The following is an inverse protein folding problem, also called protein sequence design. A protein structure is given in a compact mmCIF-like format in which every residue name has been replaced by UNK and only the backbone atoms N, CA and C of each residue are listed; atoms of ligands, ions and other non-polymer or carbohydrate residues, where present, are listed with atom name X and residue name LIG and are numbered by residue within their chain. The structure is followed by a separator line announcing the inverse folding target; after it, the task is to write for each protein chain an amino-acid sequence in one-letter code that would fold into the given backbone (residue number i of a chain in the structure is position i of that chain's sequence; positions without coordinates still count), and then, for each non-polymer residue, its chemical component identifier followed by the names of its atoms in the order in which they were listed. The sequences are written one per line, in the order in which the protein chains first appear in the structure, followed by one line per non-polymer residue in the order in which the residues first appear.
data_IF_903608550200
#
_entry.id   IF_903608550200
#
_cell.length_a   1.000
_cell.length_b   1.000
_cell.length_c   1.000
_cell.angle_alpha   90.00
_cell.angle_beta   90.00
_cell.angle_gamma   90.00
#
_symmetry.space_group_name_H-M   'P 1'
#
loop_
_entity.id
_entity.type
_entity.pdbx_description
1 polymer ?
#
# COMPACT_ATOMS: atom_id res chain seq x y z
N UNK A 1 -5.30 10.47 15.23
CA UNK A 1 -4.12 10.77 14.08
C UNK A 1 -4.33 9.10 13.00
N UNK A 2 -4.57 9.72 11.97
CA UNK A 2 -4.65 8.93 10.56
C UNK A 2 -3.47 7.99 10.27
N UNK A 3 -3.53 6.76 10.38
CA UNK A 3 -2.94 6.13 10.28
C UNK A 3 -1.88 6.17 8.62
N UNK A 4 -0.71 6.59 8.72
CA UNK A 4 -0.82 5.50 6.77
C UNK A 4 0.09 4.64 6.42
N UNK A 5 -0.28 3.85 5.76
CA UNK A 5 0.55 2.44 5.13
C UNK A 5 0.85 2.88 4.13
N UNK A 6 2.34 2.54 3.72
CA UNK A 6 2.69 2.37 1.99
C UNK A 6 2.36 0.84 1.57
N UNK A 7 1.97 0.77 0.26
CA UNK A 7 1.74 -0.73 -0.34
C UNK A 7 2.53 -0.83 -1.73
N UNK A 8 3.12 -1.79 -2.32
CA UNK A 8 3.18 -1.97 -3.50
C UNK A 8 2.30 -2.21 -4.40
N UNK A 9 1.84 -1.73 -5.23
CA UNK A 9 0.66 -2.41 -6.72
C UNK A 9 1.69 -2.35 -7.73
N UNK A 10 1.66 -3.41 -8.41
CA UNK A 10 2.06 -3.97 -9.83
C UNK A 10 1.21 -3.55 -10.53
N UNK A 11 1.82 -2.08 -11.72
CA UNK A 11 0.70 -1.01 -12.61
C UNK A 11 0.66 -2.14 -13.61
N UNK A 12 1.03 -3.17 -14.27
CA UNK A 12 0.65 -3.94 -15.34
C UNK A 12 -0.25 -5.20 -14.46
N UNK A 13 -0.32 -5.44 -13.90
CA UNK A 13 -1.34 -6.58 -13.87
C UNK A 13 -2.56 -6.24 -12.36
N UNK A 14 -2.10 -5.21 -12.00
CA UNK A 14 -2.90 -4.46 -10.57
C UNK A 14 -2.78 -5.60 -9.20
N UNK A 15 -2.03 -6.36 -8.72
CA UNK A 15 -1.59 -7.33 -8.17
C UNK A 15 -0.94 -6.00 -6.57
N UNK A 16 -1.27 -6.54 -5.37
CA UNK A 16 -0.71 -5.87 -4.70
C UNK A 16 0.86 -6.50 -4.26
N UNK A 17 1.92 -6.03 -4.42
CA UNK A 17 3.09 -6.75 -3.93
C UNK A 17 4.08 -5.86 -2.58
N UNK A 18 5.05 -6.91 -2.22
CA UNK A 18 5.83 -5.79 -1.15
C UNK A 18 5.89 -4.93 -1.50
N UNK A 19 6.70 -3.77 -0.82
CA UNK A 19 6.63 -2.55 -1.03
C UNK A 19 8.80 -2.72 -1.65
N UNK A 20 9.13 -3.66 -0.87
CA UNK A 20 10.52 -4.15 -1.33
C UNK A 20 11.11 -4.47 -2.91
N UNK A 21 9.53 -5.08 -3.29
CA UNK A 21 9.79 -5.64 -4.62
C UNK A 21 8.96 -4.90 -5.42
N UNK A 22 8.38 -3.70 -5.39
CA UNK A 22 8.12 -2.75 -6.02
C UNK A 22 8.91 -1.81 -6.20
N UNK A 23 9.89 -1.46 -5.10
CA UNK A 23 10.84 -0.46 -4.80
C UNK A 23 12.20 -0.89 -5.96
N UNK A 24 11.92 -2.38 -6.41
CA UNK A 24 13.05 -2.98 -7.01
C UNK A 24 12.53 -3.03 -8.61
N UNK A 25 11.21 -3.02 -8.87
CA UNK A 25 10.70 -3.04 -10.10
C UNK A 25 9.74 -1.87 -10.13
N UNK A 26 10.62 -0.83 -9.80
CA UNK A 26 9.92 1.09 -9.90
C UNK A 26 9.33 1.51 -11.61
N UNK A 27 9.98 0.16 -12.60
CA UNK A 27 9.20 0.42 -13.91
C UNK A 27 7.71 0.07 -14.18
N UNK A 28 7.42 -1.41 -13.43
CA UNK A 28 6.17 -1.67 -13.62
C UNK A 28 5.58 -1.89 -12.46
N UNK A 29 5.76 -1.17 -11.10
CA UNK A 29 5.00 -1.12 -9.51
C UNK A 29 5.34 0.18 -9.29
N UNK A 30 4.67 0.64 -8.59
CA UNK A 30 4.14 1.96 -7.69
C UNK A 30 4.33 1.57 -6.50
N UNK A 31 4.76 2.34 -5.55
CA UNK A 31 4.70 2.63 -4.42
C UNK A 31 3.23 3.64 -3.82
N UNK A 32 2.36 2.88 -3.53
CA UNK A 32 0.95 4.27 -2.92
C UNK A 32 0.82 3.83 -1.29
N UNK A 33 0.63 5.24 -0.98
CA UNK A 33 0.28 5.38 0.09
C UNK A 33 -1.19 5.40 0.88
N UNK A 34 -1.68 4.80 1.35
CA UNK A 34 -2.99 4.43 1.88
C UNK A 34 -3.33 5.49 2.86
N UNK A 35 -4.04 6.36 3.42
CA UNK A 35 -4.04 6.87 4.66
C UNK A 35 -5.58 5.62 5.22
N UNK A 36 -4.84 4.82 6.42
CA UNK A 36 -6.07 4.31 6.96
C UNK A 36 -6.98 5.03 7.27
N UNK A 37 -8.39 5.35 7.15
CA UNK A 37 -8.64 6.02 8.31
C UNK A 37 -9.10 5.91 9.70
N UNK A 38 -8.96 5.96 10.96
CA UNK A 38 -8.40 5.93 11.66
C UNK A 38 -10.18 5.31 12.40
N UNK A 39 -9.93 3.66 12.23
CA UNK A 39 -11.46 3.23 12.44
C UNK A 39 -11.32 3.45 13.84
N UNK A 40 -13.07 3.83 13.91
CA UNK A 40 -13.40 3.61 15.79
C UNK A 40 -13.23 2.59 15.95
N UNK A 41 -12.33 2.35 17.20
CA UNK A 41 -12.05 0.53 17.45
C UNK A 41 -13.78 0.07 17.94
N UNK A 42 -14.17 -0.84 16.71
CA UNK A 42 -15.45 -1.68 17.19
C UNK A 42 -14.93 -2.38 18.15
N UNK A 43 -15.16 -1.56 19.33
CA UNK A 43 -15.54 -2.66 21.08
C UNK A 43 -15.83 -3.91 20.93
N UNK A 44 -15.13 -4.84 20.77
CA UNK A 44 -15.60 -6.16 21.29
C UNK A 44 -16.16 -6.15 22.65
#
# INVERSE_FOLDING_TARGET
MAKTRKIGRDAETGQFIPIEEAKRRKKTAIVETIKTPSTIKKKK
#
